data_IF_766540524910
#
_entry.id   IF_766540524910
#
_cell.length_a   1.000
_cell.length_b   1.000
_cell.length_c   1.000
_cell.angle_alpha   90.00
_cell.angle_beta   90.00
_cell.angle_gamma   90.00
#
_symmetry.space_group_name_H-M   'P 1'
#
loop_
_entity.id
_entity.type
_entity.pdbx_description
1 polymer ?
#
# COMPACT_ATOMS: atom_id res chain seq x y z
N UNK A 1 3.33 67.52 -8.99
CA UNK A 1 4.07 67.49 -8.09
C UNK A 1 3.88 66.85 -6.63
N UNK A 2 3.95 65.51 -6.68
CA UNK A 2 5.25 65.13 -6.51
C UNK A 2 5.13 63.40 -6.72
N UNK A 3 5.93 62.78 -7.03
CA UNK A 3 6.17 61.28 -7.03
C UNK A 3 6.24 60.63 -5.74
N UNK A 4 6.08 60.17 -5.58
CA UNK A 4 6.89 58.13 -4.56
C UNK A 4 6.02 57.32 -4.67
N UNK A 5 6.72 55.81 -4.83
CA UNK A 5 6.51 54.50 -5.16
C UNK A 5 6.05 54.14 -3.80
N UNK A 6 5.42 52.62 -4.34
CA UNK A 6 5.52 51.52 -3.42
C UNK A 6 5.40 51.27 -2.38
N UNK A 7 4.36 50.77 -1.74
CA UNK A 7 4.07 48.97 -1.62
C UNK A 7 3.33 48.71 -0.52
N UNK A 8 3.10 47.49 -0.91
CA UNK A 8 1.88 46.81 -0.58
C UNK A 8 2.29 45.93 1.04
N UNK A 9 1.45 46.31 2.32
CA UNK A 9 1.92 45.77 3.39
C UNK A 9 0.69 44.60 3.94
N UNK A 10 0.66 43.16 3.53
CA UNK A 10 -0.51 42.34 3.77
C UNK A 10 0.31 42.00 5.73
N UNK A 11 -0.84 42.36 6.36
CA UNK A 11 -0.87 41.97 7.87
C UNK A 11 -0.59 41.11 8.34
N UNK A 12 0.20 40.31 8.48
CA UNK A 12 0.43 38.50 8.71
C UNK A 12 0.56 38.42 10.65
N UNK A 13 0.08 38.35 11.18
CA UNK A 13 -0.55 38.05 13.21
C UNK A 13 0.33 36.45 13.05
N UNK A 14 1.84 37.18 13.80
CA UNK A 14 2.66 35.94 14.43
C UNK A 14 2.36 35.74 15.83
N UNK A 15 2.76 34.27 16.05
CA UNK A 15 2.44 33.81 17.34
C UNK A 15 4.50 33.94 17.87
N UNK A 16 4.59 33.65 18.86
CA UNK A 16 5.93 33.51 19.87
C UNK A 16 7.31 32.46 18.90
N UNK A 17 6.39 31.50 18.30
CA UNK A 17 7.37 30.87 17.20
C UNK A 17 7.08 31.28 15.54
N UNK A 18 6.18 32.23 15.40
CA UNK A 18 6.52 32.64 14.17
C UNK A 18 6.69 32.33 12.68
N UNK A 19 6.04 31.08 12.39
CA UNK A 19 5.37 30.17 11.30
C UNK A 19 4.24 30.22 10.21
N UNK A 20 3.39 30.67 10.02
CA UNK A 20 3.06 30.76 8.67
C UNK A 20 2.86 31.21 7.51
N UNK A 21 4.01 30.62 6.35
CA UNK A 21 3.83 30.98 5.01
C UNK A 21 2.98 29.75 4.55
N UNK A 22 2.29 30.43 3.99
CA UNK A 22 1.21 29.76 2.43
C UNK A 22 2.01 28.56 1.81
N UNK A 23 3.20 28.82 1.86
CA UNK A 23 4.13 27.94 0.95
C UNK A 23 5.42 26.87 2.47
N UNK A 24 4.70 26.62 2.90
CA UNK A 24 5.84 26.15 3.94
C UNK A 24 5.99 24.45 3.95
N UNK A 25 7.24 23.61 3.72
CA UNK A 25 7.29 22.90 3.00
C UNK A 25 7.02 21.51 4.37
N UNK A 26 6.24 20.67 3.95
CA UNK A 26 5.95 20.02 4.53
C UNK A 26 6.54 19.04 5.56
N UNK A 27 6.43 18.86 6.89
CA UNK A 27 7.28 18.52 8.16
C UNK A 27 7.54 17.62 7.72
N UNK A 28 8.18 16.77 7.07
CA UNK A 28 9.20 15.53 6.52
C UNK A 28 10.13 16.41 6.81
N UNK A 29 10.73 16.35 8.11
CA UNK A 29 12.47 16.86 8.80
C UNK A 29 13.25 16.52 7.53
N UNK A 30 14.04 17.75 6.84
CA UNK A 30 14.37 17.82 6.40
C UNK A 30 15.71 17.10 6.60
N UNK A 31 16.32 17.19 7.42
CA UNK A 31 17.21 16.96 8.64
C UNK A 31 16.65 15.70 9.58
N UNK A 32 16.61 14.68 9.67
CA UNK A 32 16.81 13.91 10.95
C UNK A 32 18.35 14.27 11.53
N UNK A 33 18.12 14.50 12.74
CA UNK A 33 19.42 14.98 13.93
C UNK A 33 19.66 13.55 13.08
N UNK A 34 21.17 13.92 12.59
CA UNK A 34 22.74 12.99 11.75
C UNK A 34 23.18 12.25 12.98
N UNK A 35 22.87 11.40 13.43
CA UNK A 35 23.36 10.34 13.78
C UNK A 35 24.69 9.58 13.23
N UNK A 36 25.70 10.29 13.31
CA UNK A 36 27.06 10.06 12.76
C UNK A 36 27.77 11.10 11.73
N UNK A 37 28.88 10.89 12.24
CA UNK A 37 30.13 11.70 11.32
C UNK A 37 30.21 11.00 10.05
N UNK A 38 29.46 10.45 9.66
CA UNK A 38 30.02 10.11 8.24
C UNK A 38 30.77 10.84 7.31
N UNK A 39 31.37 10.59 6.76
CA UNK A 39 31.98 11.14 5.43
C UNK A 39 31.15 10.85 4.36
N UNK A 40 31.29 12.18 3.18
CA UNK A 40 30.40 12.17 2.02
C UNK A 40 30.83 11.15 1.29
N UNK A 41 29.55 10.24 0.94
CA UNK A 41 30.61 9.32 -0.30
C UNK A 41 31.31 9.66 -1.38
N UNK A 42 32.56 8.94 -1.34
CA UNK A 42 33.47 8.98 -2.57
C UNK A 42 33.43 8.18 -3.45
N UNK A 43 33.29 8.69 -4.89
CA UNK A 43 32.72 7.73 -6.02
C UNK A 43 34.21 6.78 -6.23
N UNK A 44 33.79 5.48 -5.66
CA UNK A 44 34.78 4.48 -6.32
C UNK A 44 34.77 3.87 -7.33
N UNK A 45 35.85 3.45 -7.97
CA UNK A 45 36.10 2.62 -9.30
C UNK A 45 36.08 1.07 -9.19
N UNK A 46 36.35 0.45 -7.50
CA UNK A 46 35.85 -0.80 -7.17
C UNK A 46 34.75 -1.47 -7.82
N UNK A 47 35.09 -2.83 -8.37
CA UNK A 47 34.03 -3.53 -9.29
C UNK A 47 33.96 -4.06 -8.42
N UNK A 48 32.73 -4.78 -7.85
CA UNK A 48 32.16 -5.92 -7.26
C UNK A 48 33.59 -6.95 -7.20
N UNK A 49 34.31 -7.57 -5.99
CA UNK A 49 34.89 -8.86 -6.18
C UNK A 49 34.12 -9.76 -6.80
N UNK A 50 34.88 -10.60 -7.63
CA UNK A 50 34.23 -11.88 -8.48
C UNK A 50 33.58 -12.80 -7.59
N UNK A 51 32.71 -12.78 -7.99
CA UNK A 51 31.41 -13.71 -7.18
C UNK A 51 31.94 -15.04 -6.99
N UNK A 52 32.30 -15.76 -5.79
CA UNK A 52 32.20 -17.44 -5.73
C UNK A 52 31.33 -18.57 -6.47
N UNK A 53 31.75 -18.95 -7.03
CA UNK A 53 30.95 -20.40 -7.78
C UNK A 53 29.88 -20.34 -7.73
N UNK A 54 28.43 -19.95 -8.08
CA UNK A 54 27.32 -20.37 -7.73
C UNK A 54 26.89 -21.79 -6.99
N UNK A 55 26.97 -21.44 -5.60
CA UNK A 55 26.68 -22.32 -4.87
C UNK A 55 24.99 -22.82 -5.24
N UNK A 56 24.51 -23.46 -6.24
CA UNK A 56 23.10 -23.78 -6.08
C UNK A 56 22.50 -23.36 -4.58
N UNK A 57 21.81 -22.01 -4.79
CA UNK A 57 20.73 -21.85 -3.11
C UNK A 57 19.75 -23.30 -3.37
N UNK A 58 19.90 -23.45 -2.10
CA UNK A 58 18.74 -24.70 -1.78
C UNK A 58 18.12 -24.24 -1.22
N UNK A 59 16.96 -23.77 -2.65
CA UNK A 59 15.52 -22.78 -2.85
C UNK A 59 14.82 -24.06 -2.43
N UNK A 60 14.65 -24.98 -2.02
CA UNK A 60 13.60 -26.14 -0.75
C UNK A 60 13.90 -25.62 0.58
N UNK A 61 13.56 -25.18 1.17
CA UNK A 61 12.85 -24.99 2.88
C UNK A 61 11.58 -25.81 2.44
N UNK A 62 11.02 -26.85 3.46
CA UNK A 62 9.97 -27.23 4.09
C UNK A 62 8.80 -26.80 4.38
N UNK A 63 9.44 -25.47 4.31
CA UNK A 63 8.70 -23.87 5.17
C UNK A 63 8.17 -23.35 4.20
N UNK A 64 9.11 -22.92 3.17
CA UNK A 64 8.95 -22.09 2.00
C UNK A 64 9.04 -22.70 0.49
N UNK A 65 7.16 -23.13 0.06
CA UNK A 65 7.10 -23.13 -0.95
C UNK A 65 7.75 -22.35 -2.06
N UNK A 66 8.75 -23.03 -2.75
CA UNK A 66 9.36 -22.13 -3.79
C UNK A 66 9.60 -23.19 -5.49
N UNK A 67 9.05 -22.34 -6.26
CA UNK A 67 8.25 -21.58 -7.04
C UNK A 67 7.36 -20.96 -6.18
N UNK A 68 6.67 -19.53 -5.68
CA UNK A 68 5.34 -19.30 -5.71
C UNK A 68 4.49 -19.88 -6.26
N UNK A 69 3.33 -20.22 -5.76
CA UNK A 69 2.20 -21.17 -7.28
C UNK A 69 2.09 -19.88 -8.05
N UNK A 70 1.64 -20.33 -9.20
CA UNK A 70 1.30 -19.47 -10.35
C UNK A 70 0.44 -18.75 -10.01
N UNK A 71 0.34 -17.24 -9.88
CA UNK A 71 -1.23 -16.99 -9.32
C UNK A 71 -2.27 -17.94 -10.37
N UNK A 72 -3.68 -17.94 -9.25
CA UNK A 72 -5.24 -18.55 -10.05
C UNK A 72 -5.52 -17.54 -11.31
N UNK A 73 -6.50 -18.18 -12.05
CA UNK A 73 -7.06 -17.70 -12.96
C UNK A 73 -7.69 -16.03 -13.03
N UNK A 74 -8.10 -16.25 -11.50
CA UNK A 74 -8.42 -14.82 -10.98
C UNK A 74 -7.86 -14.18 -9.60
N UNK A 75 -7.81 -12.87 -9.52
CA UNK A 75 -7.10 -12.48 -8.68
C UNK A 75 -8.32 -10.95 -8.13
N UNK A 76 -8.42 -10.57 -6.96
CA UNK A 76 -9.08 -9.72 -6.65
C UNK A 76 -10.88 -10.23 -6.36
N UNK A 77 -11.78 -9.62 -5.95
CA UNK A 77 -11.39 -7.79 -5.97
C UNK A 77 -11.04 -7.18 -5.22
N UNK A 78 -9.73 -6.11 -5.37
CA UNK A 78 -9.18 -5.31 -4.23
C UNK A 78 -9.86 -4.28 -4.24
N UNK A 79 -10.73 -3.80 -3.37
CA UNK A 79 -11.54 -2.40 -3.47
C UNK A 79 -10.50 -1.63 -2.55
N UNK A 80 -10.51 -0.07 -3.10
CA UNK A 80 -9.82 1.27 -2.97
C UNK A 80 -10.90 2.68 -2.87
N UNK A 81 -11.07 2.79 -1.43
CA UNK A 81 -11.00 4.23 -1.26
C UNK A 81 -10.57 5.43 -2.10
N UNK A 82 -10.81 6.60 -2.76
CA UNK A 82 -10.13 7.12 -3.80
C UNK A 82 -10.43 8.47 -3.13
N UNK A 83 -11.79 8.68 -3.03
CA UNK A 83 -11.93 10.30 -2.57
C UNK A 83 -13.55 10.62 -1.92
N UNK A 84 -14.30 11.80 -1.90
CA UNK A 84 -15.56 11.94 -1.87
C UNK A 84 -15.75 13.52 -2.62
N UNK A 85 -17.01 13.62 -4.01
CA UNK A 85 -17.26 14.18 -4.39
C UNK A 85 -18.50 15.43 -3.47
N UNK A 86 -18.12 15.99 -2.40
CA UNK A 86 -19.38 16.84 -1.84
C UNK A 86 -20.18 17.76 -2.49
N UNK A 87 -19.63 18.10 -3.69
CA UNK A 87 -20.66 18.58 -4.42
C UNK A 87 -21.93 18.32 -5.29
N UNK A 88 -21.02 17.22 -5.69
CA UNK A 88 -22.00 16.12 -6.41
C UNK A 88 -23.05 14.81 -5.26
N UNK A 89 -22.51 14.46 -4.17
CA UNK A 89 -22.88 14.06 -2.89
C UNK A 89 -21.97 12.67 -3.61
N UNK A 90 -21.08 12.53 -3.83
CA UNK A 90 -20.74 10.82 -4.18
C UNK A 90 -19.39 10.41 -3.62
N UNK A 91 -19.49 9.52 -3.01
CA UNK A 91 -18.03 8.81 -2.52
C UNK A 91 -17.45 8.03 -3.71
N UNK A 92 -16.45 7.84 -3.68
CA UNK A 92 -15.84 7.83 -5.06
C UNK A 92 -14.49 6.55 -4.98
N UNK A 93 -14.64 5.12 -5.63
CA UNK A 93 -13.99 4.49 -5.57
C UNK A 93 -13.45 3.46 -6.96
N UNK A 94 -12.52 2.59 -6.24
CA UNK A 94 -12.34 1.75 -7.40
C UNK A 94 -12.36 -0.25 -7.02
N UNK A 95 -12.16 -0.65 -7.85
CA UNK A 95 -12.19 -2.40 -7.70
C UNK A 95 -10.41 -2.51 -8.77
N UNK A 96 -9.76 -3.17 -8.09
CA UNK A 96 -8.61 -4.00 -9.10
C UNK A 96 -9.04 -5.29 -9.21
N UNK A 97 -9.04 -5.52 -10.41
CA UNK A 97 -9.58 -7.12 -10.81
C UNK A 97 -8.40 -7.91 -11.94
N UNK A 98 -8.00 -8.83 -11.59
CA UNK A 98 -7.65 -9.66 -12.48
C UNK A 98 -7.85 -10.82 -13.00
N UNK A 99 -7.74 -11.18 -14.42
CA UNK A 99 -8.19 -12.16 -14.83
C UNK A 99 -7.71 -12.78 -16.65
N UNK A 100 -7.33 -14.11 -15.86
CA UNK A 100 -6.50 -14.53 -17.09
C UNK A 100 -7.04 -13.96 -18.65
N UNK A 101 -5.96 -14.22 -19.42
CA UNK A 101 -6.37 -13.52 -20.92
C UNK A 101 -7.19 -14.94 -21.76
N UNK A 102 -6.96 -15.66 -21.35
CA UNK A 102 -8.34 -17.15 -21.83
C UNK A 102 -10.07 -16.68 -21.77
N UNK A 103 -10.20 -15.74 -20.65
CA UNK A 103 -11.11 -15.61 -20.26
C UNK A 103 -12.13 -14.27 -20.33
N UNK A 104 -13.17 -14.08 -20.75
CA UNK A 104 -13.89 -12.97 -20.47
C UNK A 104 -14.00 -11.86 -19.83
N UNK A 105 -14.19 -10.77 -19.55
CA UNK A 105 -14.20 -9.49 -18.36
C UNK A 105 -15.27 -10.11 -17.44
N UNK A 106 -14.73 -10.70 -16.55
CA UNK A 106 -15.82 -10.58 -15.16
C UNK A 106 -17.29 -9.30 -15.26
N UNK A 107 -18.35 -10.13 -15.14
CA UNK A 107 -19.39 -9.16 -14.47
C UNK A 107 -19.59 -8.82 -12.89
N UNK A 108 -19.75 -7.41 -12.50
CA UNK A 108 -20.45 -7.10 -10.95
C UNK A 108 -21.27 -6.63 -11.40
N UNK A 109 -22.03 -6.73 -10.01
CA UNK A 109 -23.42 -6.21 -9.83
C UNK A 109 -23.20 -5.83 -7.76
N UNK A 110 -23.76 -4.49 -8.03
CA UNK A 110 -24.23 -4.07 -6.28
C UNK A 110 -24.94 -4.09 -6.04
N UNK A 111 -25.64 -4.41 -4.83
CA UNK A 111 -27.08 -4.20 -4.00
C UNK A 111 -26.86 -3.65 -2.94
N UNK A 112 -27.80 -2.73 -2.92
CA UNK A 112 -27.52 -1.33 -1.48
C UNK A 112 -28.87 -0.44 -1.88
N UNK A 113 -29.08 0.12 -0.99
CA UNK A 113 -30.63 1.80 -1.07
C UNK A 113 -29.60 2.34 -1.80
N UNK A 114 -28.41 2.83 -1.82
CA UNK A 114 -27.56 4.10 -2.30
C UNK A 114 -27.75 3.66 -3.98
N UNK A 115 -27.57 4.49 -4.80
CA UNK A 115 -27.32 4.64 -5.90
C UNK A 115 -25.88 4.07 -6.66
N UNK A 116 -26.04 3.31 -7.51
CA UNK A 116 -23.90 2.95 -7.77
C UNK A 116 -23.86 3.13 -9.13
N UNK A 117 -23.20 3.88 -9.69
CA UNK A 117 -22.50 3.79 -11.15
C UNK A 117 -21.49 3.68 -10.71
N UNK A 118 -21.12 2.66 -12.20
CA UNK A 118 -19.27 2.19 -11.98
C UNK A 118 -19.30 2.34 -13.95
N UNK A 119 -18.05 2.21 -13.87
CA UNK A 119 -17.86 1.85 -15.20
C UNK A 119 -15.70 0.98 -15.42
N UNK A 120 -15.82 0.37 -16.14
CA UNK A 120 -14.89 -0.02 -16.55
C UNK A 120 -13.82 -0.07 -17.34
N UNK A 121 -12.22 -0.07 -17.32
CA UNK A 121 -11.31 0.41 -18.29
C UNK A 121 -9.95 -0.78 -18.02
N UNK A 122 -9.44 -1.05 -18.80
CA UNK A 122 -8.10 -2.14 -19.05
C UNK A 122 -7.31 -1.58 -18.79
N UNK A 123 -6.46 -1.84 -17.69
CA UNK A 123 -5.44 -1.23 -17.34
C UNK A 123 -3.92 -1.58 -18.09
N UNK A 124 -4.12 -2.97 -18.52
CA UNK A 124 -3.06 -4.01 -19.17
C UNK A 124 -3.88 -5.16 -19.40
N UNK A 125 -3.87 -5.36 -20.91
CA UNK A 125 -4.20 -6.06 -21.85
C UNK A 125 -4.00 -8.21 -21.41
N UNK A 126 -2.56 -7.58 -20.42
CA UNK A 126 -1.66 -9.04 -20.51
C UNK A 126 -0.77 -8.15 -19.51
N UNK A 127 -0.70 -9.06 -18.52
CA UNK A 127 0.46 -8.76 -17.84
C UNK A 127 0.71 -10.33 -16.80
N UNK A 128 2.01 -10.94 -17.01
CA UNK A 128 1.80 -12.35 -16.92
C UNK A 128 0.43 -13.28 -16.74
N UNK A 129 -0.06 -13.23 -17.94
CA UNK A 129 -0.92 -14.01 -18.23
C UNK A 129 -2.50 -13.43 -18.06
N UNK A 130 -2.52 -12.49 -17.54
CA UNK A 130 -3.27 -11.96 -16.29
C UNK A 130 -4.13 -10.32 -17.49
N UNK A 131 -5.45 -9.89 -17.38
CA UNK A 131 -5.76 -8.86 -17.68
C UNK A 131 -6.41 -8.22 -16.65
N UNK A 132 -5.15 -7.32 -16.93
CA UNK A 132 -5.70 -6.15 -15.46
C UNK A 132 -7.36 -5.03 -15.77
N UNK A 133 -8.03 -5.36 -14.88
CA UNK A 133 -9.26 -4.52 -14.91
C UNK A 133 -9.46 -3.43 -13.72
N UNK A 134 -9.57 -1.87 -14.07
CA UNK A 134 -10.06 -1.20 -13.25
C UNK A 134 -11.55 -1.35 -13.53
N UNK A 135 -12.50 -1.05 -11.97
CA UNK A 135 -13.65 -0.63 -12.06
C UNK A 135 -13.97 0.43 -10.96
N UNK A 136 -13.96 1.63 -12.26
CA UNK A 136 -14.27 2.81 -11.36
C UNK A 136 -15.85 2.87 -10.45
N UNK A 137 -16.21 3.68 -9.37
CA UNK A 137 -17.23 3.15 -8.98
C UNK A 137 -17.62 4.78 -8.10
N UNK A 138 -19.04 4.78 -8.30
CA UNK A 138 -19.50 6.22 -7.89
C UNK A 138 -20.73 5.79 -7.10
N UNK A 139 -20.71 6.10 -5.88
CA UNK A 139 -21.72 5.81 -4.97
C UNK A 139 -22.39 6.89 -4.33
N UNK A 140 -23.69 7.18 -4.60
CA UNK A 140 -24.18 8.06 -3.76
C UNK A 140 -24.11 8.38 -2.53
N UNK A 141 -23.56 9.65 -1.80
CA UNK A 141 -22.84 9.85 -0.34
C UNK A 141 -24.83 10.65 0.36
N UNK A 142 -25.00 9.76 0.97
CA UNK A 142 -26.61 10.18 1.67
C UNK A 142 -26.36 10.77 2.98
N UNK A 143 -27.33 12.00 3.04
CA UNK A 143 -27.22 12.34 4.09
C UNK A 143 -27.77 11.50 5.64
N UNK A 144 -27.11 12.05 6.52
CA UNK A 144 -27.75 11.65 8.13
C UNK A 144 -26.92 10.63 8.55
N UNK A 145 -26.81 10.34 10.00
CA UNK A 145 -25.81 9.27 10.59
C UNK A 145 -26.20 8.03 9.95
N UNK A 146 -25.47 7.15 10.19
CA UNK A 146 -24.96 5.73 9.96
C UNK A 146 -24.46 5.28 8.78
N UNK A 147 -24.08 3.69 8.25
CA UNK A 147 -23.73 3.54 7.69
C UNK A 147 -24.20 2.63 6.57
N UNK A 148 -23.89 2.69 5.12
CA UNK A 148 -24.17 1.68 4.01
C UNK A 148 -23.96 0.73 4.04
N UNK A 149 -24.49 -0.37 3.94
CA UNK A 149 -23.75 -1.13 3.31
C UNK A 149 -23.74 -1.74 1.88
N UNK A 150 -22.60 -1.78 1.13
CA UNK A 150 -22.36 -2.13 -0.02
C UNK A 150 -22.04 -3.77 -0.52
N UNK A 151 -23.34 -4.30 -0.72
CA UNK A 151 -22.86 -5.70 -0.80
C UNK A 151 -22.43 -6.22 -2.86
N UNK A 152 -21.50 -7.11 -3.15
CA UNK A 152 -20.86 -7.03 -4.24
C UNK A 152 -21.15 -8.81 -5.13
N UNK A 153 -21.16 -8.31 -6.06
CA UNK A 153 -20.79 -10.22 -6.47
C UNK A 153 -20.31 -10.09 -7.92
N UNK A 154 -19.16 -10.73 -7.85
CA UNK A 154 -18.50 -10.75 -9.81
C UNK A 154 -19.08 -12.61 -9.64
N UNK A 155 -19.54 -12.56 -11.08
CA UNK A 155 -19.07 -13.43 -11.51
C UNK A 155 -17.85 -13.53 -12.75
N UNK A 156 -17.48 -14.54 -12.32
CA UNK A 156 -15.85 -14.33 -13.25
C UNK A 156 -16.53 -15.73 -14.21
N UNK A 157 -17.91 -16.15 -14.76
CA UNK A 157 -18.12 -17.22 -15.62
C UNK A 157 -17.41 -18.50 -15.08
N UNK A 158 -16.66 -19.16 -14.63
CA UNK A 158 -16.17 -20.08 -14.02
C UNK A 158 -16.77 -20.01 -12.51
N UNK A 159 -16.71 -19.07 -11.61
CA UNK A 159 -16.94 -19.26 -10.43
C UNK A 159 -17.80 -17.40 -9.81
N UNK A 160 -18.43 -17.93 -8.69
CA UNK A 160 -18.78 -16.43 -8.33
C UNK A 160 -18.24 -16.62 -7.31
N UNK A 161 -18.04 -15.01 -6.38
CA UNK A 161 -17.67 -14.63 -5.63
C UNK A 161 -18.82 -13.25 -5.11
N UNK A 162 -18.61 -13.34 -3.84
CA UNK A 162 -19.44 -12.27 -3.06
C UNK A 162 -18.89 -11.92 -1.83
N UNK A 163 -19.09 -10.21 -1.18
CA UNK A 163 -18.75 -9.43 -0.31
C UNK A 163 -19.65 -8.55 0.06
N UNK A 164 -18.75 -7.46 0.66
CA UNK A 164 -19.80 -5.92 1.39
C UNK A 164 -19.12 -5.51 2.52
N UNK A 165 -18.63 -4.29 1.86
CA UNK A 165 -17.75 -2.77 2.81
C UNK A 165 -19.04 -1.73 3.11
N UNK A 166 -19.09 -1.02 3.80
CA UNK A 166 -19.51 -0.25 4.14
C UNK A 166 -18.85 0.96 3.67
N UNK A 167 -20.00 1.89 3.77
CA UNK A 167 -19.74 3.48 3.60
C UNK A 167 -20.17 4.46 4.55
N UNK A 168 -19.37 5.59 5.04
CA UNK A 168 -19.84 6.22 5.89
C UNK A 168 -21.09 7.16 5.56
N UNK A 169 -22.14 7.90 6.22
CA UNK A 169 -23.04 8.47 5.18
C UNK A 169 -22.78 9.90 5.66
N UNK A 170 -22.80 10.85 5.00
CA UNK A 170 -22.74 11.92 5.41
C UNK A 170 -22.42 13.05 6.70
N UNK A 171 -22.97 12.97 7.59
CA UNK A 171 -23.13 13.29 8.66
C UNK A 171 -22.57 12.19 9.84
N UNK A 172 -22.44 10.97 9.44
CA UNK A 172 -21.72 9.81 10.68
C UNK A 172 -20.84 10.48 10.87
N UNK A 173 -20.26 10.02 12.43
CA UNK A 173 -18.96 10.37 12.82
C UNK A 173 -18.02 9.03 12.35
N UNK A 174 -16.76 9.85 12.01
CA UNK A 174 -15.89 8.56 11.38
C UNK A 174 -15.04 7.91 12.34
N UNK A 175 -15.14 6.82 12.65
CA UNK A 175 -14.36 5.65 13.09
C UNK A 175 -13.14 5.03 12.58
N UNK A 176 -12.01 4.96 13.11
CA UNK A 176 -10.25 4.73 13.14
C UNK A 176 -9.86 3.77 13.28
N UNK A 177 -9.62 2.51 12.86
CA UNK A 177 -8.66 1.31 13.09
C UNK A 177 -6.98 2.12 12.92
N UNK A 178 -6.04 2.07 14.15
CA UNK A 178 -4.51 1.96 13.81
C UNK A 178 -3.84 0.65 13.74
N UNK A 179 -3.08 0.37 13.31
CA UNK A 179 -2.31 -1.15 13.85
C UNK A 179 -0.95 -0.77 13.21
N UNK A 180 -0.02 -1.55 13.93
CA UNK A 180 1.01 -1.81 13.44
C UNK A 180 2.33 -3.10 13.71
N UNK A 181 3.00 -3.65 13.13
CA UNK A 181 3.83 -4.58 13.32
C UNK A 181 2.85 -5.71 13.78
N UNK A 182 2.35 -6.51 12.56
CA UNK A 182 1.70 -7.78 12.42
C UNK A 182 2.23 -9.11 12.30
N UNK A 183 3.57 -8.72 12.99
CA UNK A 183 4.13 -10.14 13.08
C UNK A 183 5.28 -10.36 14.72
N UNK A 184 6.03 -10.80 14.57
CA UNK A 184 6.81 -11.39 15.79
C UNK A 184 8.12 -10.89 15.33
N UNK A 185 8.87 -10.02 16.10
CA UNK A 185 10.32 -9.51 15.91
C UNK A 185 11.24 -11.18 16.31
N UNK A 186 12.71 -10.89 15.93
CA UNK A 186 13.49 -12.51 15.67
C UNK A 186 13.47 -12.33 17.49
N UNK A 187 13.54 -11.49 18.34
CA UNK A 187 13.48 -12.02 20.02
C UNK A 187 12.25 -12.85 20.47
N UNK A 188 10.99 -12.81 19.88
CA UNK A 188 10.16 -13.50 20.42
C UNK A 188 9.81 -14.91 20.65
N UNK A 189 10.05 -15.69 21.86
CA UNK A 189 10.51 -16.74 21.60
C UNK A 189 9.75 -17.73 20.82
N UNK A 190 10.10 -18.58 20.27
CA UNK A 190 9.40 -19.19 19.56
C UNK A 190 7.81 -20.23 20.14
N UNK A 191 8.19 -20.53 21.39
CA UNK A 191 6.99 -20.81 22.14
C UNK A 191 5.69 -20.17 21.91
N UNK A 192 6.33 -19.03 22.23
CA UNK A 192 5.22 -17.44 22.39
C UNK A 192 4.74 -17.84 20.84
N UNK A 193 5.43 -17.12 19.94
CA UNK A 193 5.56 -16.72 18.53
C UNK A 193 4.08 -18.03 17.63
N UNK A 194 4.26 -19.77 18.15
CA UNK A 194 4.14 -20.73 17.68
C UNK A 194 2.59 -20.63 18.20
N UNK A 195 1.69 -20.13 19.08
CA UNK A 195 0.87 -20.00 19.27
C UNK A 195 -0.45 -18.78 18.75
N UNK A 196 -0.03 -17.81 17.79
CA UNK A 196 -0.22 -16.73 17.22
C UNK A 196 0.60 -17.59 15.61
N UNK A 197 -1.15 -17.06 15.23
CA UNK A 197 -0.99 -16.83 13.26
C UNK A 197 -0.53 -15.10 13.06
N UNK A 198 -0.57 -14.79 11.71
CA UNK A 198 -0.85 -13.63 11.34
C UNK A 198 -2.00 -13.34 11.24
N UNK A 199 -2.86 -13.93 11.04
CA UNK A 199 -4.64 -13.99 11.20
C UNK A 199 -4.76 -13.36 12.47
N UNK A 200 -4.38 -13.53 13.72
CA UNK A 200 -4.70 -12.97 14.64
C UNK A 200 -4.96 -11.76 15.10
N UNK A 201 -4.26 -10.56 14.91
CA UNK A 201 -4.49 -9.24 14.45
C UNK A 201 -5.88 -9.11 13.39
N UNK A 202 -6.15 -9.52 12.16
CA UNK A 202 -6.83 -9.35 11.48
C UNK A 202 -8.47 -9.81 11.69
N UNK A 203 -8.15 -11.08 12.45
CA UNK A 203 -9.55 -11.52 13.07
C UNK A 203 -9.98 -10.57 14.18
N UNK A 204 -9.05 -10.28 15.08
CA UNK A 204 -9.69 -9.06 16.29
C UNK A 204 -10.05 -7.95 15.20
N UNK A 205 -9.51 -7.57 14.31
CA UNK A 205 -10.02 -6.00 13.87
C UNK A 205 -11.57 -6.33 13.18
N UNK A 206 -11.16 -7.35 12.58
CA UNK A 206 -12.44 -7.80 11.76
C UNK A 206 -13.66 -7.85 12.77
N UNK A 207 -13.54 -8.59 14.20
CA UNK A 207 -14.94 -8.29 15.11
C UNK A 207 -15.22 -7.00 15.72
N UNK A 208 -14.01 -6.21 16.26
CA UNK A 208 -14.22 -5.10 16.30
C UNK A 208 -14.96 -4.23 15.21
N UNK A 209 -14.91 -4.42 13.42
CA UNK A 209 -15.60 -3.96 12.74
C UNK A 209 -16.96 -4.54 12.71
N UNK A 210 -16.95 -5.39 12.66
CA UNK A 210 -18.33 -6.44 12.95
C UNK A 210 -19.20 -5.68 13.98
N UNK A 211 -18.60 -5.16 14.76
CA UNK A 211 -19.52 -5.03 16.20
C UNK A 211 -19.84 -3.39 15.77
N UNK A 212 -18.70 -2.45 15.42
CA UNK A 212 -18.70 -1.00 14.81
C UNK A 212 -17.60 -1.16 13.79
N UNK A 213 -18.38 -0.44 12.63
CA UNK A 213 -17.49 -0.36 11.46
C UNK A 213 -16.51 0.23 11.77
N UNK A 214 -15.71 0.15 11.39
CA UNK A 214 -14.27 1.09 11.23
C UNK A 214 -14.57 1.93 9.61
N UNK A 215 -14.60 3.29 8.96
CA UNK A 215 -14.10 3.62 8.11
C UNK A 215 -13.17 3.82 7.96
N UNK A 216 -12.00 3.97 8.32
CA UNK A 216 -10.81 4.20 8.11
C UNK A 216 -9.41 3.32 9.08
N UNK A 217 -8.98 2.82 8.12
CA UNK A 217 -7.44 1.82 9.02
C UNK A 217 -6.39 2.83 8.71
N UNK A 218 -5.61 2.82 9.42
CA UNK A 218 -4.41 3.66 9.27
C UNK A 218 -2.96 2.54 9.60
N UNK A 219 -2.54 2.00 8.73
CA UNK A 219 -1.40 1.21 8.49
C UNK A 219 -0.14 1.68 8.91
N UNK A 220 0.18 1.32 10.37
CA UNK A 220 1.96 1.94 10.72
C UNK A 220 2.96 0.94 10.08
N UNK A 221 3.26 0.54 9.34
CA UNK A 221 4.29 -0.67 9.28
C UNK A 221 4.47 -1.96 8.99
N UNK A 222 5.11 -2.59 8.70
CA UNK A 222 5.85 -4.21 9.07
C UNK A 222 4.70 -4.82 9.31
N UNK A 223 4.34 -5.34 7.79
CA UNK A 223 3.36 -6.05 7.77
C UNK A 223 3.25 -7.80 7.20
N UNK A 224 4.62 -7.80 6.13
CA UNK A 224 5.03 -8.60 5.45
C UNK A 224 5.98 -9.33 5.93
N UNK A 225 7.19 -8.46 6.91
CA UNK A 225 8.01 -8.97 7.76
C UNK A 225 9.44 -10.25 6.23
N UNK A 226 9.41 -9.78 4.82
CA UNK A 226 9.67 -10.39 3.84
C UNK A 226 11.28 -10.66 4.17
N UNK A 227 12.29 -10.14 5.09
CA UNK A 227 13.56 -9.67 4.98
C UNK A 227 14.43 -10.78 4.94
N UNK A 228 13.46 -12.49 4.83
CA UNK A 228 14.26 -13.40 4.21
C UNK A 228 14.93 -13.42 2.77
N UNK A 229 14.18 -12.39 1.88
CA UNK A 229 14.76 -12.16 0.63
C UNK A 229 16.47 -11.51 0.63
N UNK A 230 16.76 -11.06 1.86
CA UNK A 230 18.00 -10.16 1.91
C UNK A 230 19.19 -11.65 2.23
N UNK A 231 18.23 -12.67 2.98
CA UNK A 231 19.24 -13.58 2.96
C UNK A 231 19.35 -14.90 1.19
N UNK A 232 17.60 -14.86 1.33
CA UNK A 232 17.90 -15.92 -0.20
C UNK A 232 18.31 -15.68 -1.43
N UNK A 233 18.34 -14.08 -1.94
CA UNK A 233 18.92 -13.61 -3.11
C UNK A 233 20.27 -13.64 -3.11
N UNK A 234 20.94 -14.24 -3.61
CA UNK A 234 22.50 -13.80 -3.44
C UNK A 234 23.35 -12.26 -3.43
N UNK A 235 22.42 -11.86 -4.92
CA UNK A 235 23.00 -10.25 -5.07
C UNK A 235 22.04 -9.32 -3.70
N UNK A 236 20.51 -9.71 -3.12
CA UNK A 236 20.81 -9.04 -1.93
C UNK A 236 21.42 -9.03 -1.31
N UNK A 237 22.06 -10.10 -0.92
CA UNK A 237 22.94 -10.62 0.34
C UNK A 237 24.12 -10.07 0.52
N UNK A 238 24.58 -10.46 -1.02
CA UNK A 238 26.06 -9.50 -1.19
C UNK A 238 25.58 -8.03 -0.99
N UNK A 239 24.85 -7.27 -1.81
CA UNK A 239 24.39 -5.91 -1.44
C UNK A 239 24.38 -5.28 -0.38
N UNK A 240 23.68 -5.88 0.77
CA UNK A 240 23.04 -6.17 2.40
C UNK A 240 24.78 -6.01 3.00
N UNK A 241 25.91 -7.38 2.32
CA UNK A 241 27.04 -7.18 3.19
C UNK A 241 27.86 -5.82 2.95
N UNK A 242 27.56 -5.21 1.54
CA UNK A 242 28.93 -4.45 1.32
C UNK A 242 28.49 -3.17 1.93
N UNK A 243 29.96 -2.47 2.11
CA UNK A 243 30.15 -1.04 2.71
C UNK A 243 28.73 -0.14 2.68
N UNK A 244 28.87 0.90 3.64
CA UNK A 244 27.67 2.26 3.00
C UNK A 244 28.00 2.93 1.97
N UNK A 245 29.11 3.14 1.56
CA UNK A 245 29.47 4.05 0.26
C UNK A 245 29.03 3.37 -0.72
N UNK A 246 30.18 2.52 -0.76
CA UNK A 246 29.94 1.15 -1.65
C UNK A 246 28.31 0.73 -2.04
N UNK A 247 27.42 0.30 -1.26
CA UNK A 247 26.44 0.21 -1.14
C UNK A 247 25.74 1.37 -1.83
N UNK A 248 25.34 3.00 -1.59
CA UNK A 248 24.59 3.56 -2.02
C UNK A 248 25.20 3.86 -3.78
N UNK A 249 26.34 3.46 -4.00
CA UNK A 249 27.04 4.17 -5.24
C UNK A 249 27.16 2.91 -6.32
N UNK A 250 26.83 1.56 -5.91
CA UNK A 250 26.96 0.59 -6.90
C UNK A 250 25.23 0.58 -7.39
N UNK A 251 25.85 0.26 -8.51
CA UNK A 251 24.37 0.21 -9.76
C UNK A 251 23.99 -1.14 -10.04
N UNK A 252 22.53 -1.11 -9.79
CA UNK A 252 21.63 -2.42 -9.81
C UNK A 252 22.13 -3.04 -11.28
N UNK A 253 22.80 -3.92 -11.20
CA UNK A 253 23.47 -4.29 -13.18
C UNK A 253 22.55 -5.72 -13.44
N UNK A 254 22.64 -5.84 -15.09
CA UNK A 254 21.57 -6.42 -15.07
C UNK A 254 21.87 -8.05 -15.30
N UNK A 255 23.02 -8.11 -14.71
CA UNK A 255 23.80 -9.22 -15.19
C UNK A 255 24.05 -10.25 -13.65
N UNK A 256 22.82 -9.69 -12.59
CA UNK A 256 22.53 -10.09 -11.23
C UNK A 256 21.48 -11.05 -11.44
N UNK A 257 20.68 -10.49 -12.59
CA UNK A 257 19.46 -11.27 -12.83
C UNK A 257 19.14 -12.86 -12.98
N UNK A 258 20.40 -13.65 -12.97
CA UNK A 258 20.53 -14.96 -13.38
C UNK A 258 20.14 -15.92 -11.68
#
# INVERSE_FOLDING_TARGET
MTNTNCNNAKNDIKDKYGDLKINAPNPVNVNPPFMGDYPPPKPTTSKVPELPPSIEAVTESPAINRPPKPPGSSLGPYFQFISTDLNKMLWMGSVLIFRHVSFDQPKIEFICDAKVDYNWEILYDNIFDLCAYRVNIFIELRPGEGDDKIIWKIDWGDEKTDGSFLIARLDQKWRGGFFSCNGFDAYVPEQVASNFTYSNVWNHLLSIHEETSLHLLLWGGDQNYIDFIFDDIPFLRAWINMEWNERWTTDFRDDLKK
#
